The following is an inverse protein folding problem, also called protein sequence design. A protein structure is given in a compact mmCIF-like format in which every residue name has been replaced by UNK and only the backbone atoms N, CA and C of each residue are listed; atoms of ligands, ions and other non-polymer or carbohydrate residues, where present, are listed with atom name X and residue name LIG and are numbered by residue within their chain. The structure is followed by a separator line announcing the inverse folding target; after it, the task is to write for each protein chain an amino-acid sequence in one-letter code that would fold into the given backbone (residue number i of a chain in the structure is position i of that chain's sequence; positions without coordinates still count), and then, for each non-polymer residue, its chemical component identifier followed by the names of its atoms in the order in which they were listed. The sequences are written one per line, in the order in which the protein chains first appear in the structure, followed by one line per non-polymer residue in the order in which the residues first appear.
data_IF_903620803385
#
_entry.id   IF_903620803385
#
_cell.length_a   1.000
_cell.length_b   1.000
_cell.length_c   1.000
_cell.angle_alpha   90.00
_cell.angle_beta   90.00
_cell.angle_gamma   90.00
#
_symmetry.space_group_name_H-M   'P 1'
#
loop_
_entity.id
_entity.type
_entity.pdbx_description
1 polymer ?
#
# COMPACT_ATOMS: atom_id res chain seq x y z
N UNK A 1 2.28 1.18 -11.23
CA UNK A 1 3.65 1.86 -12.01
C UNK A 1 3.28 1.68 -13.25
N UNK A 2 3.36 2.49 -14.34
CA UNK A 2 3.43 2.64 -15.61
C UNK A 2 4.21 1.66 -16.59
N UNK A 3 3.48 1.10 -17.30
CA UNK A 3 3.76 -0.32 -18.38
C UNK A 3 5.54 0.30 -19.09
N UNK A 4 5.49 1.11 -19.28
CA UNK A 4 6.86 1.81 -20.02
C UNK A 4 8.11 1.66 -18.24
N UNK A 5 7.66 2.17 -17.56
CA UNK A 5 9.06 1.64 -16.29
C UNK A 5 9.18 0.79 -16.14
N UNK A 6 8.20 -0.20 -16.09
CA UNK A 6 8.59 -1.71 -16.02
C UNK A 6 9.16 -2.07 -17.27
N UNK A 7 9.53 -1.45 -18.57
CA UNK A 7 9.69 -2.11 -19.92
C UNK A 7 11.22 -1.71 -19.78
N UNK A 8 11.84 -0.50 -19.32
CA UNK A 8 12.96 0.01 -18.84
C UNK A 8 13.42 -0.78 -17.98
N UNK A 9 13.38 -1.56 -16.88
CA UNK A 9 13.95 -2.36 -15.93
C UNK A 9 14.12 -3.29 -16.60
N UNK A 10 12.96 -4.10 -17.11
CA UNK A 10 13.06 -5.55 -17.40
C UNK A 10 14.31 -5.34 -18.57
N UNK A 11 14.55 -4.26 -19.71
CA UNK A 11 15.60 -4.07 -20.65
C UNK A 11 16.72 -3.45 -19.61
N UNK A 12 17.05 -2.77 -18.96
CA UNK A 12 18.46 -2.60 -18.14
C UNK A 12 18.69 -3.94 -17.06
N UNK A 13 17.67 -4.75 -16.57
CA UNK A 13 18.25 -5.95 -15.79
C UNK A 13 18.21 -6.65 -17.12
N UNK A 14 18.43 -7.07 -17.94
CA UNK A 14 18.19 -8.27 -19.48
C UNK A 14 19.54 -7.93 -20.33
N UNK A 15 19.99 -6.61 -20.07
CA UNK A 15 20.97 -5.85 -20.79
C UNK A 15 22.29 -6.41 -20.33
N UNK A 16 22.52 -6.68 -19.22
CA UNK A 16 23.92 -7.23 -18.80
C UNK A 16 23.98 -8.89 -19.24
N UNK A 17 23.08 -9.36 -19.21
CA UNK A 17 22.54 -10.71 -19.54
C UNK A 17 22.82 -11.04 -21.13
N UNK A 18 22.60 -10.28 -22.02
CA UNK A 18 22.77 -10.30 -23.45
C UNK A 18 23.83 -9.65 -23.60
N UNK A 19 24.22 -9.13 -23.03
CA UNK A 19 25.97 -8.78 -23.09
C UNK A 19 27.01 -9.56 -22.83
N UNK A 20 26.59 -10.94 -21.98
CA UNK A 20 27.42 -11.73 -21.27
C UNK A 20 26.87 -13.20 -22.14
N UNK A 21 26.32 -13.00 -23.02
CA UNK A 21 25.65 -14.34 -23.89
C UNK A 21 26.36 -13.99 -24.98
N UNK A 22 26.40 -12.54 -25.95
CA UNK A 22 26.98 -11.99 -27.01
C UNK A 22 28.13 -12.13 -26.84
N UNK A 23 28.94 -11.64 -25.57
CA UNK A 23 30.24 -11.29 -25.22
C UNK A 23 30.93 -13.15 -25.30
N UNK A 24 29.78 -13.88 -24.45
CA UNK A 24 30.52 -15.01 -23.68
C UNK A 24 30.76 -15.92 -25.23
N UNK A 25 30.06 -15.70 -26.38
CA UNK A 25 30.40 -16.23 -27.44
C UNK A 25 31.43 -15.99 -28.37
N UNK A 26 31.23 -14.36 -28.33
CA UNK A 26 32.64 -13.95 -28.87
C UNK A 26 33.92 -13.96 -28.64
N UNK A 27 34.02 -13.82 -27.67
CA UNK A 27 35.70 -13.85 -26.44
C UNK A 27 36.17 -14.14 -25.67
N UNK A 28 34.80 -15.84 -25.68
CA UNK A 28 36.12 -16.77 -25.42
C UNK A 28 36.88 -17.18 -26.62
N UNK A 29 37.69 -16.74 -27.50
CA UNK A 29 38.10 -16.66 -28.29
C UNK A 29 39.65 -15.63 -28.16
N UNK A 30 39.28 -14.65 -27.49
CA UNK A 30 40.71 -13.90 -28.34
C UNK A 30 41.28 -12.90 -27.06
N UNK A 31 40.48 -12.43 -26.35
CA UNK A 31 41.24 -11.80 -24.98
C UNK A 31 40.38 -11.28 -23.50
N UNK A 32 41.30 -11.41 -22.93
CA UNK A 32 41.01 -11.39 -21.36
C UNK A 32 40.26 -10.34 -20.89
N UNK A 33 39.18 -9.12 -21.25
CA UNK A 33 38.22 -8.50 -21.10
C UNK A 33 37.67 -8.83 -19.68
N UNK A 34 37.71 -10.33 -19.49
CA UNK A 34 36.66 -10.38 -18.44
C UNK A 34 36.70 -9.63 -17.11
N UNK A 35 37.29 -8.81 -16.52
CA UNK A 35 37.71 -7.64 -15.73
C UNK A 35 36.61 -6.35 -16.00
N UNK A 36 36.63 -6.37 -17.56
CA UNK A 36 35.63 -5.06 -17.73
C UNK A 36 33.87 -5.30 -17.92
N UNK A 37 33.92 -6.57 -18.38
CA UNK A 37 32.44 -7.25 -18.33
C UNK A 37 32.04 -7.48 -16.77
N UNK A 38 32.93 -7.77 -15.56
CA UNK A 38 32.16 -7.90 -14.15
C UNK A 38 32.28 -6.74 -14.08
N UNK A 39 32.62 -5.38 -14.26
CA UNK A 39 31.99 -4.11 -14.18
C UNK A 39 30.47 -3.71 -14.78
N UNK A 40 30.32 -4.39 -15.77
CA UNK A 40 28.72 -4.05 -16.26
C UNK A 40 27.63 -5.05 -15.31
N UNK A 41 27.80 -5.56 -15.04
CA UNK A 41 26.57 -6.21 -14.34
C UNK A 41 26.49 -5.51 -13.03
N UNK A 42 27.61 -4.77 -11.90
CA UNK A 42 27.07 -4.05 -10.46
C UNK A 42 26.74 -2.75 -11.32
N UNK A 43 27.12 -1.85 -12.27
CA UNK A 43 26.78 -0.96 -12.69
C UNK A 43 25.48 -0.96 -13.47
N UNK A 44 24.92 -1.96 -13.90
CA UNK A 44 23.52 -2.24 -14.64
C UNK A 44 22.57 -2.04 -13.16
N UNK A 45 22.76 -3.11 -12.62
CA UNK A 45 22.31 -3.72 -10.96
C UNK A 45 22.27 -2.30 -10.35
N UNK A 46 23.51 -1.37 -10.09
CA UNK A 46 23.54 -0.52 -9.51
C UNK A 46 22.66 1.13 -9.74
N UNK A 47 22.67 1.18 -11.37
CA UNK A 47 21.64 2.05 -12.39
C UNK A 47 20.13 1.91 -11.92
N UNK A 48 19.85 0.09 -12.35
CA UNK A 48 18.54 -0.03 -11.78
C UNK A 48 18.27 -0.21 -9.91
N UNK A 49 19.11 -0.01 -9.39
CA UNK A 49 18.37 0.24 -7.81
C UNK A 49 18.49 1.45 -7.35
N UNK A 50 19.20 2.56 -8.48
CA UNK A 50 19.06 4.12 -8.29
C UNK A 50 17.84 4.12 -9.00
N UNK A 51 17.71 4.02 -10.30
CA UNK A 51 16.13 4.55 -10.99
C UNK A 51 14.97 3.16 -10.09
N UNK A 52 14.88 2.70 -9.47
CA UNK A 52 13.97 1.41 -8.49
C UNK A 52 13.77 2.53 -7.72
N UNK A 53 14.88 3.21 -6.96
CA UNK A 53 14.83 4.13 -5.37
C UNK A 53 14.40 5.47 -5.64
N UNK A 54 14.39 6.07 -7.14
CA UNK A 54 13.66 7.15 -7.74
C UNK A 54 12.53 7.00 -8.05
N UNK A 55 11.74 5.97 -8.66
CA UNK A 55 10.79 5.80 -9.14
C UNK A 55 9.85 5.46 -8.58
N UNK A 56 10.26 4.71 -7.22
CA UNK A 56 9.28 4.32 -6.14
C UNK A 56 8.49 5.70 -6.00
N UNK A 57 7.12 5.78 -5.82
CA UNK A 57 6.96 6.62 -5.37
C UNK A 57 7.28 6.89 -3.66
N UNK A 58 7.79 7.50 -3.51
CA UNK A 58 8.24 7.96 -1.82
C UNK A 58 6.97 7.17 -1.55
N UNK A 59 7.59 6.66 -0.53
CA UNK A 59 6.26 5.90 0.14
C UNK A 59 5.75 6.60 1.40
N UNK A 60 4.86 7.89 0.53
CA UNK A 60 3.95 8.84 1.09
C UNK A 60 3.39 8.24 2.34
N UNK A 61 3.99 8.29 3.33
CA UNK A 61 3.60 7.89 4.55
C UNK A 61 2.21 7.52 4.54
N UNK A 62 1.90 5.87 4.60
CA UNK A 62 0.77 5.29 4.32
C UNK A 62 -0.13 6.22 5.00
N UNK A 63 -1.19 7.13 4.14
CA UNK A 63 -1.74 8.13 5.11
C UNK A 63 -1.62 7.98 7.05
N UNK A 64 -0.55 8.76 7.26
CA UNK A 64 -0.73 9.13 8.53
C UNK A 64 -0.91 10.63 8.20
N UNK A 65 -1.13 11.43 6.77
CA UNK A 65 -1.55 12.62 6.85
C UNK A 65 -2.69 13.07 7.60
N UNK A 66 -2.25 14.12 8.49
CA UNK A 66 -3.26 14.84 9.47
C UNK A 66 -4.33 15.05 8.10
N UNK A 67 -5.30 14.73 8.66
CA UNK A 67 -6.69 14.98 7.26
C UNK A 67 -6.46 16.60 7.42
N UNK A 68 -6.42 16.93 6.19
CA UNK A 68 -6.52 18.40 6.29
C UNK A 68 -7.73 18.83 6.47
N UNK A 69 -8.34 19.31 7.47
CA UNK A 69 -9.75 19.89 7.85
C UNK A 69 -10.16 20.21 6.59
N UNK A 70 -11.45 20.71 5.91
CA UNK A 70 -12.25 21.36 5.28
C UNK A 70 -12.33 22.61 6.32
N UNK A 71 -12.63 23.80 5.25
CA UNK A 71 -13.10 25.07 6.13
C UNK A 71 -14.39 25.08 6.98
N UNK A 72 -15.02 24.51 6.31
CA UNK A 72 -16.56 24.36 6.96
C UNK A 72 -16.63 23.06 8.21
N UNK A 73 -15.61 22.47 8.15
CA UNK A 73 -15.81 21.68 9.81
C UNK A 73 -16.48 22.28 10.93
N UNK A 74 -17.47 22.09 11.43
CA UNK A 74 -17.42 22.42 12.70
C UNK A 74 -16.74 22.16 13.66
N UNK A 75 -16.96 22.63 15.09
CA UNK A 75 -16.00 21.97 16.31
C UNK A 75 -16.68 20.76 16.43
N UNK A 76 -17.88 20.37 16.04
CA UNK A 76 -18.30 19.42 16.53
C UNK A 76 -18.04 18.25 15.14
N UNK A 77 -17.80 18.27 14.25
CA UNK A 77 -16.78 17.61 13.23
C UNK A 77 -15.53 16.91 14.07
N UNK A 78 -14.75 18.25 14.19
CA UNK A 78 -13.36 17.78 14.82
C UNK A 78 -13.29 16.70 15.95
N UNK A 79 -14.15 17.13 17.00
CA UNK A 79 -14.63 16.10 17.80
C UNK A 79 -15.02 14.47 17.84
N UNK A 80 -15.81 14.49 16.38
CA UNK A 80 -16.02 13.64 15.67
C UNK A 80 -14.49 13.12 14.99
N UNK A 81 -13.61 13.49 14.56
CA UNK A 81 -12.42 13.25 13.94
C UNK A 81 -11.42 12.49 15.26
N UNK A 82 -11.61 13.33 16.24
CA UNK A 82 -10.82 12.40 17.09
C UNK A 82 -10.94 10.93 17.82
N UNK A 83 -12.92 11.03 17.39
CA UNK A 83 -13.23 9.22 17.60
C UNK A 83 -12.41 8.52 16.85
N UNK A 84 -12.23 9.25 15.29
CA UNK A 84 -11.52 8.19 14.39
C UNK A 84 -9.86 8.19 14.44
N UNK A 85 -8.94 9.22 14.97
CA UNK A 85 -8.19 9.02 15.27
C UNK A 85 -7.53 8.43 16.67
N UNK A 86 -8.33 8.09 17.25
CA UNK A 86 -8.53 7.01 18.66
C UNK A 86 -8.24 5.66 18.15
N UNK A 87 -9.44 5.71 17.69
CA UNK A 87 -9.51 3.55 17.01
C UNK A 87 -8.40 3.72 16.02
N UNK A 88 -8.11 4.41 15.18
CA UNK A 88 -7.06 4.55 13.83
C UNK A 88 -5.87 4.20 14.96
N UNK A 89 -4.88 4.73 16.22
CA UNK A 89 -4.16 4.04 17.40
C UNK A 89 -4.26 3.43 17.26
N UNK A 90 -5.50 2.65 18.23
CA UNK A 90 -5.78 1.11 18.28
C UNK A 90 -5.71 0.60 17.62
N UNK A 91 -5.74 0.55 16.10
CA UNK A 91 -5.78 -0.39 15.01
C UNK A 91 -4.08 -1.25 15.33
N UNK A 92 -3.06 -0.18 15.44
CA UNK A 92 -1.95 -0.43 15.72
C UNK A 92 -1.43 -1.50 16.46
N UNK A 93 -2.63 -1.64 17.35
CA UNK A 93 -2.10 -2.39 18.42
C UNK A 93 -3.11 -4.15 18.56
N UNK A 94 -3.59 -4.05 17.40
CA UNK A 94 -4.22 -5.33 17.02
C UNK A 94 -3.40 -6.40 16.32
N UNK A 95 -3.85 -7.60 16.78
CA UNK A 95 -2.97 -8.75 16.47
C UNK A 95 -2.89 -9.09 14.96
N UNK A 96 -1.89 -9.24 14.38
CA UNK A 96 -2.12 -9.54 12.90
C UNK A 96 -2.83 -10.60 12.57
N UNK A 97 -3.06 -11.61 12.80
CA UNK A 97 -4.07 -12.73 13.05
C UNK A 97 -5.41 -11.89 12.34
N UNK A 98 -5.87 -11.21 13.41
CA UNK A 98 -6.93 -10.35 13.55
C UNK A 98 -7.31 -9.91 11.91
N UNK A 99 -6.59 -9.24 11.67
CA UNK A 99 -6.83 -8.16 10.28
C UNK A 99 -7.06 -9.36 9.30
N UNK A 100 -6.93 -10.68 9.36
CA UNK A 100 -7.24 -11.47 8.28
C UNK A 100 -8.01 -12.08 8.06
N UNK A 101 -8.98 -11.66 9.43
CA UNK A 101 -10.55 -12.05 9.12
C UNK A 101 -11.75 -11.06 8.89
N UNK A 102 -11.92 -11.42 7.33
CA UNK A 102 -13.10 -10.54 7.09
C UNK A 102 -14.17 -9.45 7.36
N UNK A 103 -14.56 -10.92 8.78
CA UNK A 103 -15.50 -10.07 9.82
C UNK A 103 -14.81 -9.00 10.93
N UNK A 104 -13.91 -9.12 10.93
CA UNK A 104 -13.21 -7.94 12.14
C UNK A 104 -13.45 -6.95 10.93
N UNK A 105 -13.60 -6.48 10.06
CA UNK A 105 -13.36 -5.12 9.04
C UNK A 105 -15.34 -4.86 8.95
N UNK A 106 -16.06 -5.53 9.15
CA UNK A 106 -17.30 -5.35 8.94
C UNK A 106 -17.67 -4.87 10.42
N UNK A 107 -16.96 -5.23 11.68
CA UNK A 107 -17.46 -4.52 13.16
C UNK A 107 -16.70 -3.82 13.74
N UNK A 108 -15.57 -3.69 12.96
CA UNK A 108 -14.90 -2.42 13.30
C UNK A 108 -15.73 -1.20 12.98
N UNK A 109 -15.80 -1.28 11.48
CA UNK A 109 -16.91 -0.40 10.64
C UNK A 109 -18.06 -0.34 11.35
N UNK A 110 -18.95 -1.52 11.69
CA UNK A 110 -19.99 -0.98 12.28
C UNK A 110 -19.84 0.10 13.54
N UNK A 111 -19.11 -0.72 14.64
CA UNK A 111 -18.40 -0.32 16.03
C UNK A 111 -18.17 1.74 15.78
N UNK A 112 -17.40 1.77 14.77
CA UNK A 112 -16.78 3.12 14.77
C UNK A 112 -18.12 3.79 14.37
N UNK A 113 -18.94 3.80 13.18
CA UNK A 113 -19.96 4.00 12.56
C UNK A 113 -21.32 4.34 13.81
N UNK A 114 -20.91 3.44 14.69
CA UNK A 114 -22.44 3.30 15.67
C UNK A 114 -21.91 4.94 17.28
N UNK A 115 -20.01 4.80 17.21
CA UNK A 115 -19.41 5.69 17.91
C UNK A 115 -19.32 7.45 17.59
N UNK A 116 -19.48 7.54 16.21
CA UNK A 116 -19.58 8.69 15.46
C UNK A 116 -21.20 9.38 15.89
N UNK A 117 -22.32 7.95 15.57
CA UNK A 117 -23.74 8.34 15.56
C UNK A 117 -24.22 8.47 16.52
N UNK A 118 -23.40 8.17 17.86
CA UNK A 118 -24.39 8.67 19.11
C UNK A 118 -23.45 10.10 19.43
N UNK A 119 -22.35 10.38 19.03
CA UNK A 119 -21.52 11.56 17.98
C UNK A 119 -22.66 12.12 18.01
N UNK A 120 -23.47 12.30 16.74
CA UNK A 120 -24.20 13.08 16.34
C UNK A 120 -25.78 13.53 16.75
N UNK A 121 -26.24 12.14 17.79
CA UNK A 121 -27.22 11.80 18.41
C UNK A 121 -27.41 11.56 19.48
N UNK A 122 -26.92 12.19 20.72
CA UNK A 122 -26.76 11.69 21.94
C UNK A 122 -27.72 11.87 22.88
N UNK A 123 -28.97 12.38 22.54
CA UNK A 123 -30.12 12.17 23.14
C UNK A 123 -31.27 11.02 22.54
N UNK A 124 -30.85 9.99 21.38
CA UNK A 124 -31.41 8.70 21.08
C UNK A 124 -30.96 7.54 21.55
N UNK A 125 -31.58 6.57 21.77
CA UNK A 125 -31.48 5.64 22.19
C UNK A 125 -30.68 4.32 20.65
N UNK A 126 -31.52 4.74 20.35
CA UNK A 126 -31.02 4.44 18.37
C UNK A 126 -30.64 5.40 17.63
N UNK A 127 -29.23 5.68 17.24
CA UNK A 127 -28.98 6.83 16.34
C UNK A 127 -29.51 6.59 14.91
N UNK A 128 -29.81 5.22 14.53
CA UNK A 128 -29.92 4.94 13.25
C UNK A 128 -31.68 5.13 12.83
N UNK A 129 -32.54 4.91 14.15
CA UNK A 129 -33.86 5.16 13.80
C UNK A 129 -34.78 6.01 12.69
N UNK A 130 -33.38 7.53 12.72
CA UNK A 130 -33.79 8.54 11.95
C UNK A 130 -33.37 8.65 10.54
N UNK A 131 -32.59 7.41 10.39
CA UNK A 131 -32.23 7.61 8.90
C UNK A 131 -32.99 6.10 8.33
N UNK A 132 -33.43 7.27 6.50
CA UNK A 132 -33.57 6.53 6.21
C UNK A 132 -32.49 5.36 5.37
N UNK A 133 -33.22 3.79 4.62
CA UNK A 133 -32.67 2.95 3.99
C UNK A 133 -31.88 3.69 2.80
N UNK A 134 -31.95 4.55 2.23
CA UNK A 134 -31.32 5.26 1.21
C UNK A 134 -30.23 6.13 1.65
N UNK A 135 -30.65 6.97 2.35
CA UNK A 135 -29.39 7.50 3.31
C UNK A 135 -27.94 6.44 3.57
N UNK A 136 -28.33 5.67 4.44
CA UNK A 136 -27.67 4.51 4.89
C UNK A 136 -26.87 4.02 3.76
N UNK A 137 -27.64 3.57 2.72
CA UNK A 137 -26.91 2.63 1.45
C UNK A 137 -26.23 3.77 0.98
N UNK A 138 -26.55 5.01 0.67
CA UNK A 138 -25.60 6.64 0.15
C UNK A 138 -24.51 6.47 0.80
N UNK A 139 -24.50 6.61 2.06
CA UNK A 139 -22.72 6.45 3.19
C UNK A 139 -22.16 5.08 2.77
N UNK A 140 -23.06 3.73 3.25
CA UNK A 140 -21.91 2.88 2.25
C UNK A 140 -21.42 3.14 1.02
N UNK A 141 -22.18 3.20 0.08
CA UNK A 141 -21.72 3.30 -1.03
C UNK A 141 -20.87 4.41 -0.68
N UNK A 142 -20.65 5.81 -0.55
CA UNK A 142 -19.40 6.32 -0.45
C UNK A 142 -17.84 6.32 0.66
N UNK A 143 -18.76 5.35 1.52
CA UNK A 143 -17.62 4.50 1.95
C UNK A 143 -16.52 3.48 1.47
N UNK A 144 -17.22 2.98 0.44
CA UNK A 144 -16.75 1.77 -0.18
C UNK A 144 -16.04 2.57 -1.57
N UNK A 145 -16.61 3.95 -1.75
CA UNK A 145 -15.84 4.15 -3.40
C UNK A 145 -14.25 4.88 -2.85
N UNK A 146 -14.59 5.51 -1.63
CA UNK A 146 -13.27 5.61 -0.96
C UNK A 146 -12.25 4.53 -0.78
N UNK A 147 -12.76 3.73 -0.45
CA UNK A 147 -11.61 2.73 0.24
C UNK A 147 -11.40 2.07 -0.68
N UNK A 148 -11.67 1.76 -2.17
CA UNK A 148 -11.44 1.54 -3.61
C UNK A 148 -10.69 2.48 -4.13
N UNK A 149 -11.05 3.90 -3.90
CA UNK A 149 -9.81 4.62 -4.48
C UNK A 149 -8.88 4.58 -4.01
N UNK A 150 -9.12 4.35 -2.65
CA UNK A 150 -7.69 4.11 -1.60
C UNK A 150 -6.84 2.85 -1.99
N UNK A 151 -7.22 1.88 -1.85
CA UNK A 151 -6.49 0.41 -2.64
C UNK A 151 -6.06 0.88 -3.99
N UNK A 152 -6.42 1.46 -5.08
CA UNK A 152 -6.54 1.85 -6.07
C UNK A 152 -4.99 2.17 -5.92
N UNK A 153 -4.82 3.38 -5.14
CA UNK A 153 -3.71 4.67 -4.69
C UNK A 153 -2.45 3.82 -4.24
N UNK A 154 -2.87 3.22 -3.39
CA UNK A 154 -1.42 3.09 -2.10
C UNK A 154 -1.52 1.11 -2.37
N UNK A 155 -2.21 0.38 -2.81
CA UNK A 155 -1.81 -1.19 -3.03
C UNK A 155 -0.94 -1.26 -4.34
N UNK A 156 0.14 -1.47 -4.58
CA UNK A 156 0.57 -1.76 -5.66
C UNK A 156 0.29 -3.02 -6.63
N UNK A 157 -0.74 -2.77 -7.83
CA UNK A 157 -0.48 -3.87 -8.62
C UNK A 157 -2.39 -4.25 -7.63
N UNK A 158 -2.77 -3.87 -7.29
CA UNK A 158 -4.19 -4.19 -6.53
C UNK A 158 -5.34 -4.33 -7.73
N UNK A 159 -4.97 -4.38 -9.24
CA UNK A 159 -6.01 -4.81 -9.75
C UNK A 159 -5.47 -6.22 -10.91
N UNK A 160 -4.51 -6.28 -10.19
CA UNK A 160 -3.62 -7.54 -10.47
C UNK A 160 -4.00 -8.57 -9.42
N UNK A 161 -4.11 -7.99 -8.14
CA UNK A 161 -4.67 -9.01 -6.70
C UNK A 161 -5.93 -9.63 -6.46
N UNK A 162 -5.82 -10.99 -6.23
CA UNK A 162 -6.71 -11.78 -6.02
C UNK A 162 -7.07 -11.74 -4.47
N UNK A 163 -8.30 -11.89 -4.33
CA UNK A 163 -8.51 -12.31 -2.82
C UNK A 163 -7.83 -13.47 -2.14
N UNK A 164 -7.33 -14.92 -3.10
CA UNK A 164 -6.35 -15.34 -2.92
C UNK A 164 -5.09 -15.29 -2.46
N UNK A 165 -4.33 -13.94 -3.38
CA UNK A 165 -3.07 -13.47 -3.35
C UNK A 165 -3.01 -12.89 -1.93
N UNK A 166 -4.01 -12.26 -1.57
CA UNK A 166 -4.12 -11.35 -0.71
C UNK A 166 -4.17 -12.18 0.88
N UNK A 167 -4.77 -13.13 0.92
CA UNK A 167 -4.94 -13.96 2.03
C UNK A 167 -3.43 -14.71 2.12
N UNK A 168 -2.59 -14.85 1.00
CA UNK A 168 -1.71 -15.80 0.96
C UNK A 168 -0.75 -14.65 1.71
N UNK A 169 -0.69 -13.08 1.16
CA UNK A 169 0.52 -12.03 1.42
C UNK A 169 -0.03 -11.24 3.20
N UNK A 170 -0.97 -11.74 3.73
CA UNK A 170 -1.36 -11.63 4.83
C UNK A 170 -1.17 -12.81 6.17
N UNK A 171 -1.14 -14.01 5.52
CA UNK A 171 0.06 -15.17 5.96
C UNK A 171 1.36 -15.10 5.73
N UNK A 172 2.15 -14.49 5.23
CA UNK A 172 3.53 -13.76 4.99
C UNK A 172 4.24 -14.19 6.30
N UNK A 173 5.35 -15.39 6.79
CA UNK A 173 6.02 -14.95 7.69
C UNK A 173 6.79 -14.08 7.93
N UNK A 174 7.27 -13.44 9.44
CA UNK A 174 7.56 -12.25 9.79
C UNK A 174 8.96 -11.65 9.26
N UNK A 175 9.71 -12.92 8.45
CA UNK A 175 11.00 -12.23 7.66
C UNK A 175 10.71 -12.01 6.68
N UNK A 176 9.46 -11.47 5.76
CA UNK A 176 9.32 -10.35 4.85
C UNK A 176 9.09 -9.22 5.54
N UNK A 177 9.12 -8.93 6.78
CA UNK A 177 8.65 -7.29 7.44
C UNK A 177 10.46 -7.27 7.48
N UNK A 178 11.24 -7.91 8.18
CA UNK A 178 12.34 -8.28 8.04
C UNK A 178 13.53 -7.74 6.94
N UNK A 179 13.10 -8.32 5.06
CA UNK A 179 13.21 -7.98 4.29
C UNK A 179 13.11 -6.56 3.70
N UNK A 180 11.96 -5.90 4.26
CA UNK A 180 11.48 -4.44 4.04
C UNK A 180 12.21 -3.41 4.96
N UNK A 181 12.41 -4.21 5.73
CA UNK A 181 13.43 -2.98 6.66
C UNK A 181 14.97 -2.61 6.23
N UNK A 182 15.69 -4.11 5.83
CA UNK A 182 16.89 -4.80 5.78
C UNK A 182 16.60 -3.25 4.30
N UNK A 183 16.04 -3.61 3.30
CA UNK A 183 16.04 -3.03 2.19
C UNK A 183 16.31 -1.56 2.08
N UNK A 184 16.56 -0.87 3.48
CA UNK A 184 17.04 0.15 3.86
C UNK A 184 18.61 0.57 4.39
N UNK A 185 18.97 -0.55 4.27
CA UNK A 185 20.40 -0.95 4.96
C UNK A 185 21.63 -1.14 3.69
N UNK A 186 20.53 -1.47 2.52
CA UNK A 186 21.69 -1.98 1.58
C UNK A 186 21.11 -1.29 0.11
#
# INVERSE_FOLDING_TARGET
MNRAKAVVLIGLFSLPLAAFLAAGTWMLWENGWLLWLWWLYPACWGLGYVLIRWWQPRATEVATGTVKLPMYWTERDRQALAIIEAEQRRVKEIAADRLIEPRFYLEAANQLALKIARHYHPKTSDPYSSLTLPEVLAAAHLALEELERWVERYVPGSHLLTIRQWRALSNAPSWMRVARDVSWLA
#
